data_IF_868536220679
#
_entry.id   IF_868536220679
#
_cell.length_a   1.000
_cell.length_b   1.000
_cell.length_c   1.000
_cell.angle_alpha   90.00
_cell.angle_beta   90.00
_cell.angle_gamma   90.00
#
_symmetry.space_group_name_H-M   'P 1'
#
loop_
_entity.id
_entity.type
_entity.pdbx_description
1 polymer ?
#
# COMPACT_ATOMS: atom_id res chain seq x y z
N UNK A 1 5.93 -20.37 -1.75
CA UNK A 1 5.18 -20.88 -0.35
C UNK A 1 3.94 -21.51 -0.87
N UNK A 2 3.18 -22.56 0.01
CA UNK A 2 1.99 -22.63 -0.40
C UNK A 2 1.22 -21.34 -0.15
N UNK A 3 -0.06 -20.73 -1.01
CA UNK A 3 -1.03 -19.62 -0.80
C UNK A 3 -1.62 -19.44 0.39
N UNK A 4 -2.02 -20.99 1.09
CA UNK A 4 -2.45 -20.86 2.56
C UNK A 4 -2.01 -20.24 3.51
N UNK A 5 -0.62 -20.44 3.49
CA UNK A 5 0.66 -20.61 4.25
C UNK A 5 0.81 -18.62 4.36
N UNK A 6 1.40 -18.04 3.13
CA UNK A 6 1.25 -16.60 2.60
C UNK A 6 0.19 -15.90 3.48
N UNK A 7 -0.86 -16.20 3.25
CA UNK A 7 -2.63 -15.82 4.27
C UNK A 7 -2.19 -15.62 5.28
N UNK A 8 -1.92 -16.84 6.11
CA UNK A 8 -1.39 -17.04 7.56
C UNK A 8 -0.56 -16.02 8.19
N UNK A 9 0.74 -15.73 7.31
CA UNK A 9 1.51 -14.78 7.26
C UNK A 9 0.90 -13.29 7.92
N UNK A 10 0.14 -13.04 7.02
CA UNK A 10 -0.58 -11.68 6.31
C UNK A 10 -0.94 -11.33 7.47
N UNK A 11 -2.17 -12.31 7.88
CA UNK A 11 -3.02 -12.40 9.39
C UNK A 11 -2.38 -12.13 10.48
N UNK A 12 -1.40 -12.67 10.76
CA UNK A 12 -0.24 -12.74 11.74
C UNK A 12 0.44 -11.62 11.68
N UNK A 13 0.82 -11.10 11.16
CA UNK A 13 2.12 -9.84 11.14
C UNK A 13 0.72 -8.50 11.47
N UNK A 14 -0.58 -8.46 10.30
CA UNK A 14 -1.33 -7.10 10.22
C UNK A 14 -2.18 -7.20 11.42
N UNK A 15 -2.39 -8.24 12.40
CA UNK A 15 -3.13 -8.34 13.08
C UNK A 15 -2.02 -7.66 14.89
N UNK A 16 -0.97 -8.35 14.50
CA UNK A 16 0.20 -7.45 15.61
C UNK A 16 0.39 -6.11 14.94
N UNK A 17 0.19 -5.74 13.99
CA UNK A 17 0.71 -4.39 13.44
C UNK A 17 -0.55 -3.62 13.50
N UNK A 18 -1.71 -3.67 13.85
CA UNK A 18 -2.71 -2.76 13.41
C UNK A 18 -2.96 -1.56 14.29
N UNK A 19 -2.59 -1.60 15.29
CA UNK A 19 -2.80 -0.38 15.66
C UNK A 19 -1.56 0.54 15.70
N UNK A 20 -0.39 0.14 15.44
CA UNK A 20 1.14 0.47 15.47
C UNK A 20 0.74 1.41 13.90
N UNK A 21 0.81 0.30 13.12
CA UNK A 21 0.57 0.53 11.66
C UNK A 21 0.13 1.99 11.30
N UNK A 22 -1.73 1.86 11.87
CA UNK A 22 -2.85 2.79 12.13
C UNK A 22 -2.44 4.49 12.79
N UNK A 23 -1.76 4.18 13.22
CA UNK A 23 -1.05 5.45 13.96
C UNK A 23 0.34 6.32 13.58
N UNK A 24 1.00 5.40 12.54
CA UNK A 24 1.95 6.03 12.36
C UNK A 24 2.67 7.33 11.66
N UNK A 25 2.66 8.27 12.09
CA UNK A 25 3.49 9.40 11.83
C UNK A 25 3.74 9.06 9.95
N UNK A 26 4.37 8.62 9.40
CA UNK A 26 4.71 8.98 8.03
C UNK A 26 3.08 8.05 7.17
N UNK A 27 2.79 6.75 8.11
CA UNK A 27 1.75 6.60 7.31
C UNK A 27 -0.03 7.24 7.54
N UNK A 28 -0.02 7.90 8.33
CA UNK A 28 -1.15 9.06 8.46
C UNK A 28 -1.17 10.25 7.83
N UNK A 29 0.13 10.72 7.06
CA UNK A 29 0.55 11.81 6.17
C UNK A 29 -0.94 12.08 5.49
N UNK A 30 -1.57 13.58 5.96
CA UNK A 30 -2.10 14.30 5.22
C UNK A 30 -1.62 14.48 3.73
N UNK A 31 -1.15 15.32 4.07
CA UNK A 31 -0.41 15.51 2.39
C UNK A 31 -0.42 14.85 1.43
N UNK A 32 0.12 13.54 2.03
CA UNK A 32 0.43 12.18 1.32
C UNK A 32 -1.38 11.57 0.38
N UNK A 33 -2.18 11.64 1.71
CA UNK A 33 -3.52 11.38 1.75
C UNK A 33 -4.26 12.61 0.86
N UNK A 34 -3.86 13.49 0.74
CA UNK A 34 -4.23 14.77 -0.14
C UNK A 34 -4.20 14.32 -1.52
N UNK A 35 -2.76 14.15 -2.12
CA UNK A 35 -2.23 13.70 -3.39
C UNK A 35 -2.83 12.40 -3.83
N UNK A 36 -3.03 11.61 -2.93
CA UNK A 36 -4.37 10.45 -3.67
C UNK A 36 -5.28 10.81 -4.19
N UNK A 37 -6.08 11.58 -3.09
CA UNK A 37 -7.70 12.03 -3.67
C UNK A 37 -7.72 12.84 -4.78
N UNK A 38 -6.24 13.98 -4.67
CA UNK A 38 -6.51 14.69 -6.17
C UNK A 38 -5.79 13.57 -7.39
N UNK A 39 -5.16 12.69 -7.47
CA UNK A 39 -4.71 12.03 -8.53
C UNK A 39 -5.81 10.78 -8.94
N UNK A 40 -6.94 10.55 -7.81
CA UNK A 40 -8.36 10.06 -7.95
C UNK A 40 -9.28 10.88 -9.18
N UNK A 41 -9.29 12.06 -8.61
CA UNK A 41 -10.35 13.52 -9.54
C UNK A 41 -11.70 12.65 -8.94
N UNK A 42 -11.87 12.69 -7.50
CA UNK A 42 -13.52 12.02 -6.91
C UNK A 42 -14.32 12.56 -7.52
N UNK A 43 -15.55 12.47 -7.92
CA UNK A 43 -16.86 13.46 -8.00
C UNK A 43 -17.83 13.04 -6.52
N UNK A 44 -18.57 14.11 -6.28
CA UNK A 44 -19.65 14.01 -5.14
C UNK A 44 -20.44 12.56 -5.69
N UNK A 45 -20.82 12.38 -6.74
CA UNK A 45 -21.95 11.37 -6.76
C UNK A 45 -20.80 9.84 -7.24
N UNK A 46 -19.91 9.57 -6.98
CA UNK A 46 -18.87 8.59 -7.10
C UNK A 46 -18.67 7.47 -6.21
N UNK A 47 -19.16 6.43 -6.28
CA UNK A 47 -18.29 5.20 -5.34
C UNK A 47 -16.79 4.86 -5.56
N UNK A 48 -16.02 4.68 -4.28
CA UNK A 48 -15.31 4.37 -4.51
C UNK A 48 -14.97 2.82 -3.57
N UNK A 49 -13.87 2.43 -3.96
CA UNK A 49 -13.48 1.36 -3.10
C UNK A 49 -12.01 1.16 -2.66
N UNK A 50 -11.41 0.69 -1.53
CA UNK A 50 -9.81 0.74 -1.47
C UNK A 50 -9.89 -0.95 -0.85
N UNK A 51 -8.83 -1.38 -1.73
CA UNK A 51 -8.76 -2.72 -1.67
C UNK A 51 -7.16 -3.10 -0.23
N UNK A 52 -7.76 -3.92 0.86
CA UNK A 52 -6.44 -4.16 1.82
C UNK A 52 -6.37 -3.12 2.21
N UNK A 53 -7.26 -2.25 2.76
CA UNK A 53 -8.02 -0.93 3.31
C UNK A 53 -7.00 -0.74 4.50
N UNK A 54 -6.56 -1.99 5.40
CA UNK A 54 -6.56 -1.65 6.73
C UNK A 54 -6.62 -0.93 7.32
N UNK A 55 -6.50 0.16 8.28
CA UNK A 55 -6.75 0.78 9.17
C UNK A 55 -8.14 2.00 8.76
N UNK A 56 -8.42 1.91 7.59
CA UNK A 56 -9.21 2.54 6.56
C UNK A 56 -8.86 4.15 6.86
N UNK A 57 -7.51 4.66 6.49
CA UNK A 57 -6.87 5.96 6.35
C UNK A 57 -7.56 6.40 4.95
N UNK A 58 -7.44 5.91 3.86
CA UNK A 58 -7.40 5.98 2.34
C UNK A 58 -9.30 6.19 2.43
N UNK A 59 -10.04 5.48 2.95
CA UNK A 59 -11.19 5.58 2.98
C UNK A 59 -12.12 6.91 3.43
N UNK A 60 -11.40 7.15 4.76
CA UNK A 60 -11.85 7.65 5.28
C UNK A 60 -11.57 9.59 4.90
N UNK A 61 -9.99 9.48 3.69
CA UNK A 61 -10.05 10.56 3.27
C UNK A 61 -10.61 10.42 2.17
N UNK A 62 -11.25 9.84 1.28
CA UNK A 62 -12.01 10.03 0.19
C UNK A 62 -13.58 10.35 0.53
N UNK A 63 -13.75 9.91 1.98
CA UNK A 63 -15.65 9.75 2.28
C UNK A 63 -16.15 11.46 2.21
N UNK A 64 -15.38 12.34 2.22
CA UNK A 64 -15.61 13.36 2.07
C UNK A 64 -16.06 13.97 0.33
N UNK A 65 -15.31 13.05 -0.60
CA UNK A 65 -15.34 13.70 -1.92
C UNK A 65 -16.38 12.61 -2.77
N UNK A 66 -16.95 11.69 -1.89
CA UNK A 66 -17.35 10.84 -2.83
C UNK A 66 -18.91 10.34 -2.30
N UNK A 67 -19.58 9.63 -2.71
CA UNK A 67 -21.34 9.44 -2.14
C UNK A 67 -21.10 8.39 -1.35
N UNK A 68 -20.06 7.37 -1.84
CA UNK A 68 -19.71 6.41 -0.61
C UNK A 68 -18.49 5.72 -0.80
N UNK A 69 -17.56 5.62 0.00
CA UNK A 69 -16.37 4.75 0.49
C UNK A 69 -16.39 3.54 1.03
N UNK A 70 -15.76 2.71 0.66
CA UNK A 70 -16.21 1.05 0.50
C UNK A 70 -14.57 1.09 0.87
N UNK A 71 -13.97 0.11 2.32
CA UNK A 71 -13.05 -0.60 2.28
C UNK A 71 -13.16 -2.11 2.40
N UNK A 72 -12.43 -2.77 1.71
CA UNK A 72 -12.35 -4.31 2.25
C UNK A 72 -10.66 -4.82 2.63
N UNK A 73 -10.55 -5.95 3.45
CA UNK A 73 -9.19 -5.89 4.11
C UNK A 73 -9.97 -7.75 4.68
N UNK A 74 -8.43 -8.19 4.54
CA UNK A 74 -8.78 -9.97 4.91
C UNK A 74 -8.51 -10.15 6.57
N UNK A 75 -8.10 -9.01 7.08
CA UNK A 75 -7.83 -9.03 8.71
C UNK A 75 -8.56 -8.14 9.55
N UNK A 76 -9.64 -9.09 10.54
CA UNK A 76 -10.71 -8.40 11.40
C UNK A 76 -9.90 -7.29 11.94
N UNK A 77 -8.97 -7.35 12.93
CA UNK A 77 -8.39 -6.23 13.62
C UNK A 77 -7.84 -4.72 13.09
N UNK A 78 -7.44 -4.92 11.67
CA UNK A 78 -7.62 -3.76 10.49
C UNK A 78 -8.87 -3.28 10.73
N UNK A 79 -10.08 -3.89 10.34
CA UNK A 79 -11.17 -3.65 10.01
C UNK A 79 -11.86 -2.83 11.10
N UNK A 80 -11.59 -3.23 12.54
CA UNK A 80 -11.45 -2.85 13.03
C UNK A 80 -11.08 -1.44 13.59
N UNK A 81 -10.05 -1.12 13.39
CA UNK A 81 -8.88 0.54 13.64
C UNK A 81 -10.22 1.29 12.35
N UNK A 82 -10.05 0.35 11.45
CA UNK A 82 -11.01 1.19 10.36
C UNK A 82 -12.09 1.87 11.10
N UNK A 83 -12.87 1.10 11.37
CA UNK A 83 -14.50 1.68 11.93
C UNK A 83 -14.23 2.66 13.15
N UNK A 84 -13.34 2.60 14.08
CA UNK A 84 -12.58 3.17 15.23
C UNK A 84 -12.46 4.60 14.22
N UNK A 85 -11.72 4.28 13.63
CA UNK A 85 -10.94 6.05 12.63
C UNK A 85 -12.29 6.63 12.15
N UNK A 86 -13.38 5.87 11.66
CA UNK A 86 -14.46 6.71 10.93
C UNK A 86 -15.37 7.32 11.67
N UNK A 87 -15.84 6.31 13.03
CA UNK A 87 -16.43 7.29 13.99
C UNK A 87 -15.69 8.41 14.47
N UNK A 88 -14.48 8.51 15.14
CA UNK A 88 -14.06 9.69 15.73
C UNK A 88 -13.91 10.72 14.13
N UNK A 89 -13.98 10.40 13.17
CA UNK A 89 -14.52 11.06 12.17
C UNK A 89 -15.82 11.87 11.97
N UNK A 90 -16.59 11.09 12.20
CA UNK A 90 -17.86 11.23 12.41
C UNK A 90 -18.39 11.03 10.97
N UNK A 91 -17.71 10.15 10.16
CA UNK A 91 -18.23 9.63 8.53
C UNK A 91 -19.56 8.87 8.71
N UNK A 92 -20.20 9.13 7.95
CA UNK A 92 -21.63 8.21 7.72
C UNK A 92 -21.76 7.63 6.70
N UNK A 93 -20.93 7.83 5.30
CA UNK A 93 -21.09 7.17 4.37
C UNK A 93 -19.84 6.30 3.96
N UNK A 94 -19.24 5.46 5.13
CA UNK A 94 -18.23 4.76 4.54
C UNK A 94 -18.95 3.22 5.36
N UNK A 95 -18.17 2.27 4.30
CA UNK A 95 -18.80 1.13 4.95
C UNK A 95 -17.01 -0.19 4.59
N UNK A 96 -16.87 -1.07 5.69
CA UNK A 96 -16.13 -1.90 5.48
C UNK A 96 -16.56 -3.47 5.90
N UNK A 97 -15.67 -4.13 4.94
CA UNK A 97 -16.23 -5.63 4.94
C UNK A 97 -14.89 -6.44 4.96
N UNK A 98 -15.17 -7.94 5.25
CA UNK A 98 -13.99 -8.56 5.19
C UNK A 98 -13.94 -9.22 4.08
N UNK A 99 -12.52 -9.62 3.07
CA UNK A 99 -12.72 -10.28 2.09
C UNK A 99 -10.79 -10.37 1.49
N UNK A 100 -11.20 -10.70 0.47
CA UNK A 100 -10.24 -11.20 0.00
C UNK A 100 -9.65 -10.24 -1.55
N UNK A 101 -8.42 -9.88 -1.50
CA UNK A 101 -8.27 -8.72 -2.57
C UNK A 101 -8.14 -9.23 -4.29
N UNK A 102 -7.75 -10.90 -3.89
CA UNK A 102 -8.03 -12.07 -5.24
C UNK A 102 -9.12 -12.41 -5.88
N UNK A 103 -10.49 -11.84 -4.89
CA UNK A 103 -12.05 -12.72 -5.53
C UNK A 103 -12.77 -11.65 -5.08
N UNK A 104 -13.22 -10.24 -5.00
CA UNK A 104 -13.59 -9.15 -4.57
C UNK A 104 -15.41 -9.74 -4.35
N UNK A 105 -16.12 -9.59 -3.56
CA UNK A 105 -17.37 -9.70 -3.71
C UNK A 105 -18.32 -8.69 -4.17
N UNK A 106 -18.02 -8.17 -4.87
CA UNK A 106 -18.18 -7.00 -5.68
C UNK A 106 -18.95 -7.51 -7.02
N UNK A 107 -19.91 -6.85 -8.08
CA UNK A 107 -20.34 -6.63 -9.34
C UNK A 107 -18.93 -6.09 -10.16
N UNK A 108 -19.13 -6.60 -11.39
CA UNK A 108 -18.37 -5.83 -12.40
C UNK A 108 -19.04 -4.31 -12.04
N UNK A 109 -17.88 -3.34 -12.70
CA UNK A 109 -18.19 -2.29 -13.08
C UNK A 109 -19.16 -0.87 -11.71
N UNK A 110 -18.52 -1.98 -10.63
CA UNK A 110 -19.86 -0.97 -9.43
C UNK A 110 -18.98 -0.01 -8.75
N UNK A 111 -17.78 0.49 -9.31
CA UNK A 111 -17.07 1.76 -8.54
C UNK A 111 -16.00 2.52 -9.59
N UNK A 112 -16.54 4.18 -9.26
CA UNK A 112 -15.71 4.74 -10.17
C UNK A 112 -14.31 5.16 -9.93
N UNK A 113 -14.21 4.61 -8.59
CA UNK A 113 -12.67 4.92 -8.24
C UNK A 113 -12.30 3.68 -7.12
N UNK A 114 -11.10 2.83 -7.80
CA UNK A 114 -10.93 1.85 -7.16
C UNK A 114 -9.18 1.91 -6.79
N UNK A 115 -9.08 1.41 -5.50
CA UNK A 115 -7.33 2.03 -4.91
C UNK A 115 -6.99 0.92 -3.99
N UNK A 116 -5.69 1.07 -4.02
CA UNK A 116 -5.14 0.13 -3.20
C UNK A 116 -3.68 1.04 -2.30
N UNK A 117 -2.60 0.50 -1.23
CA UNK A 117 -2.16 1.40 -0.53
C UNK A 117 -1.12 0.63 0.16
N UNK A 118 0.18 0.10 -0.03
CA UNK A 118 0.89 -0.23 0.53
C UNK A 118 0.49 -1.70 1.11
N UNK A 119 0.34 -2.42 0.04
CA UNK A 119 -0.81 -3.77 -0.15
C UNK A 119 0.44 -4.48 -1.32
N UNK A 120 0.23 -4.36 -1.98
CA UNK A 120 0.68 -4.67 -3.59
C UNK A 120 2.03 -5.46 -3.73
N UNK A 121 2.69 -5.04 -2.85
CA UNK A 121 4.25 -5.54 -2.63
C UNK A 121 3.87 -7.00 -1.68
N UNK A 122 2.54 -7.31 -0.73
CA UNK A 122 2.25 -8.32 -0.82
C UNK A 122 1.44 -9.42 -1.34
N UNK A 123 1.23 -8.74 -2.85
CA UNK A 123 0.74 -10.11 -3.34
C UNK A 123 1.14 -10.97 -4.53
N UNK A 124 1.08 -12.42 -4.11
CA UNK A 124 2.33 -13.36 -4.90
C UNK A 124 2.29 -12.76 -6.41
N UNK A 125 0.70 -12.77 -6.89
CA UNK A 125 0.01 -12.55 -7.74
C UNK A 125 -0.81 -11.36 -8.44
N UNK A 126 0.65 -10.44 -8.45
CA UNK A 126 -0.34 -8.74 -8.24
C UNK A 126 -1.56 -8.70 -9.90
N UNK A 127 -0.33 -9.22 -10.96
CA UNK A 127 -1.74 -8.44 -12.04
C UNK A 127 -3.35 -9.41 -11.80
N UNK A 128 -3.04 -10.79 -10.72
CA UNK A 128 -4.42 -10.80 -10.53
C UNK A 128 -5.21 -10.00 -9.92
N UNK A 129 -4.48 -9.64 -9.05
CA UNK A 129 -5.30 -8.47 -8.20
C UNK A 129 -5.93 -7.21 -9.08
N UNK A 130 -4.98 -6.73 -9.72
CA UNK A 130 -4.83 -5.66 -10.63
C UNK A 130 -6.24 -6.05 -11.30
N UNK A 131 -6.21 -6.65 -12.01
CA UNK A 131 -7.46 -7.43 -13.02
C UNK A 131 -8.58 -7.28 -12.03
N UNK A 132 -8.70 -7.69 -10.97
CA UNK A 132 -9.99 -7.66 -9.74
C UNK A 132 -10.27 -6.83 -9.72
N UNK A 133 -9.41 -5.36 -9.55
CA UNK A 133 -9.54 -3.90 -9.34
C UNK A 133 -10.21 -3.44 -10.55
N UNK A 134 -9.38 -3.91 -11.91
CA UNK A 134 -9.86 -3.13 -12.96
C UNK A 134 -11.56 -3.91 -13.52
N UNK A 135 -11.62 -5.07 -12.72
CA UNK A 135 -13.66 -5.87 -13.08
C UNK A 135 -14.17 -4.85 -12.19
N UNK A 136 -13.72 -4.57 -11.32
CA UNK A 136 -15.04 -3.53 -10.09
C UNK A 136 -14.82 -2.53 -11.01
N UNK A 137 -14.14 -1.79 -11.48
CA UNK A 137 -14.32 -0.44 -11.76
C UNK A 137 -14.47 -0.23 -12.81
N UNK A 138 -15.70 0.79 -12.99
CA UNK A 138 -16.77 0.92 -14.12
C UNK A 138 -15.75 1.83 -15.23
N UNK A 139 -16.56 1.64 -16.58
CA UNK A 139 -16.02 1.93 -17.73
C UNK A 139 -15.68 3.72 -17.39
N UNK A 140 -14.50 4.12 -17.82
CA UNK A 140 -14.13 5.52 -17.54
C UNK A 140 -13.84 5.37 -16.19
N UNK A 141 -13.53 4.91 -15.16
CA UNK A 141 -13.16 4.65 -13.46
C UNK A 141 -12.01 4.65 -13.27
N UNK A 142 -11.33 5.48 -12.28
CA UNK A 142 -9.86 5.49 -12.16
C UNK A 142 -9.26 4.14 -11.16
N UNK A 143 -8.07 3.59 -11.31
CA UNK A 143 -7.41 2.55 -10.49
C UNK A 143 -5.77 3.07 -10.76
N UNK A 144 -6.00 3.01 -9.00
CA UNK A 144 -4.70 3.81 -8.13
C UNK A 144 -3.76 2.43 -7.44
N UNK A 145 -2.93 2.58 -7.59
CA UNK A 145 -1.99 1.61 -6.79
C UNK A 145 -1.07 3.14 -6.19
N UNK A 146 -0.86 2.61 -4.92
CA UNK A 146 -0.10 3.63 -4.30
C UNK A 146 0.61 2.45 -3.33
N UNK A 147 2.29 2.81 -3.96
CA UNK A 147 2.93 1.92 -2.99
C UNK A 147 4.57 2.25 -2.96
N UNK A 148 5.29 1.50 -2.19
CA UNK A 148 6.80 1.85 -1.95
C UNK A 148 7.41 1.14 -3.56
N UNK A 149 8.28 1.87 -4.44
CA UNK A 149 8.66 1.51 -5.54
C UNK A 149 9.91 1.13 -5.51
N UNK A 150 11.04 0.17 -6.03
CA UNK A 150 12.45 -0.24 -6.03
C UNK A 150 12.71 0.64 -7.16
N UNK A 151 14.58 0.57 -6.91
CA UNK A 151 15.37 0.76 -8.41
C UNK A 151 15.68 0.30 -9.37
N UNK A 152 15.64 0.83 -11.00
CA UNK A 152 15.90 -0.24 -11.74
C UNK A 152 17.30 -0.74 -12.19
N UNK A 153 17.98 -0.64 -10.71
CA UNK A 153 19.14 -1.56 -11.19
C UNK A 153 19.09 -2.53 -9.57
N UNK A 154 19.06 -4.09 -10.69
CA UNK A 154 18.40 -5.50 -9.98
C UNK A 154 19.00 -5.82 -8.75
N UNK A 155 20.20 -4.97 -8.51
CA UNK A 155 21.30 -5.41 -7.05
C UNK A 155 20.25 -4.82 -6.15
N UNK A 156 20.33 -3.49 -5.89
CA UNK A 156 19.35 -2.19 -5.37
C UNK A 156 18.38 -3.24 -4.95
N UNK A 157 17.28 -3.55 -6.06
CA UNK A 157 15.94 -4.13 -5.69
C UNK A 157 15.93 -5.07 -5.44
N UNK A 158 17.05 -6.42 -5.39
CA UNK A 158 17.05 -6.99 -4.52
C UNK A 158 17.85 -6.96 -3.27
N UNK A 159 18.43 -6.18 -3.00
CA UNK A 159 19.15 -6.12 -1.74
C UNK A 159 18.03 -5.00 -1.04
N UNK A 160 17.01 -4.05 -1.29
CA UNK A 160 16.05 -3.99 -0.78
C UNK A 160 15.15 -4.35 -0.15
N UNK A 161 14.40 -5.37 -1.23
CA UNK A 161 13.38 -6.81 -0.88
C UNK A 161 13.75 -7.53 0.48
N UNK A 162 15.17 -8.01 0.22
CA UNK A 162 15.66 -8.71 0.45
C UNK A 162 15.55 -8.02 2.15
N UNK A 163 15.78 -6.35 2.54
CA UNK A 163 15.28 -5.67 3.76
C UNK A 163 13.99 -5.76 4.21
N UNK A 164 12.73 -5.65 3.59
CA UNK A 164 12.13 -5.69 3.65
C UNK A 164 11.13 -7.22 4.27
N UNK A 165 12.02 -8.26 3.59
CA UNK A 165 11.25 -9.74 3.98
C UNK A 165 12.39 -10.23 5.50
N UNK A 166 13.43 -9.40 5.50
CA UNK A 166 13.84 -9.35 7.00
C UNK A 166 12.71 -8.69 8.01
N UNK A 167 12.48 -7.57 7.47
CA UNK A 167 11.55 -6.80 8.30
C UNK A 167 10.16 -7.16 8.57
N UNK A 168 9.28 -8.21 7.05
CA UNK A 168 7.86 -8.38 7.44
C UNK A 168 8.01 -9.51 6.71
N UNK A 169 8.09 -10.80 7.70
CA UNK A 169 7.82 -11.97 6.56
C UNK A 169 6.65 -12.31 5.88
N UNK A 170 5.52 -11.08 5.87
CA UNK A 170 4.11 -11.37 4.95
C UNK A 170 4.83 -10.74 3.28
N UNK A 171 6.03 -9.85 3.51
CA UNK A 171 6.62 -9.75 2.29
C UNK A 171 6.79 -10.77 0.85
N UNK A 172 6.07 -10.10 -0.15
CA UNK A 172 6.61 -10.38 -1.02
C UNK A 172 7.70 -9.97 -2.05
N UNK A 173 6.92 -8.85 -2.75
CA UNK A 173 8.21 -8.11 -3.27
C UNK A 173 7.93 -6.43 -3.99
N UNK A 174 8.31 -5.74 -3.82
CA UNK A 174 8.14 -4.32 -4.28
C UNK A 174 8.47 -4.09 -5.85
N UNK A 175 8.20 -3.59 -6.51
CA UNK A 175 8.30 -3.63 -7.56
C UNK A 175 8.83 -2.13 -8.84
N UNK A 176 9.85 -2.07 -9.54
CA UNK A 176 10.13 -1.01 -9.93
C UNK A 176 8.95 -0.29 -11.09
N UNK A 177 8.98 1.04 -11.31
CA UNK A 177 8.05 1.37 -11.69
C UNK A 177 7.74 1.13 -13.48
N UNK A 178 9.20 0.44 -13.94
CA UNK A 178 8.48 -0.01 -15.10
C UNK A 178 7.58 -1.48 -15.08
N UNK A 179 7.71 -2.16 -13.80
CA UNK A 179 7.35 -3.37 -13.49
C UNK A 179 6.01 -3.24 -13.52
N UNK A 180 5.38 -2.11 -12.60
CA UNK A 180 4.14 -1.15 -12.57
C UNK A 180 3.45 -1.23 -13.71
N UNK A 181 4.08 -0.27 -14.64
CA UNK A 181 3.94 0.19 -15.85
C UNK A 181 3.33 -1.09 -17.14
N UNK A 182 4.13 -1.97 -16.73
CA UNK A 182 3.70 -3.19 -17.76
C UNK A 182 2.21 -4.22 -16.79
N UNK A 183 2.37 -4.17 -15.65
CA UNK A 183 1.51 -4.64 -15.30
C UNK A 183 0.04 -3.74 -15.41
N UNK A 184 -0.22 -2.43 -15.50
CA UNK A 184 -1.19 -1.76 -15.91
C UNK A 184 -1.52 -2.29 -17.53
N UNK A 185 -0.35 -2.08 -18.31
CA UNK A 185 -0.67 -2.19 -19.25
C UNK A 185 -1.24 -3.52 -19.95
N UNK A 186 -0.84 -4.63 -18.95
CA UNK A 186 -1.54 -6.42 -19.33
C UNK A 186 -2.38 -6.47 -18.32
N UNK A 187 -3.38 -5.13 -17.26
CA UNK A 187 -5.02 -5.27 -16.82
C UNK A 187 -5.11 -4.71 -18.12
N UNK A 188 -5.01 -4.34 -19.17
CA UNK A 188 -6.22 -3.15 -20.19
C UNK A 188 -6.38 -1.86 -19.66
N UNK A 189 -5.51 -1.42 -18.90
CA UNK A 189 -5.43 0.20 -18.43
C UNK A 189 -4.53 1.68 -19.29
N UNK A 190 -4.98 1.88 -19.29
CA UNK A 190 -4.71 3.38 -20.15
C UNK A 190 -2.84 3.65 -19.46
N UNK A 191 -2.33 4.13 -20.41
CA UNK A 191 -1.36 4.94 -19.83
C UNK A 191 -1.11 5.37 -18.74
N UNK A 192 -0.14 4.73 -17.05
CA UNK A 192 -0.46 5.38 -15.95
C UNK A 192 0.10 7.09 -15.96
N UNK A 193 -0.64 7.24 -15.25
CA UNK A 193 -0.24 8.93 -14.43
C UNK A 193 0.40 8.70 -13.43
N UNK A 194 1.92 9.28 -12.86
CA UNK A 194 2.14 9.25 -11.88
C UNK A 194 3.00 10.17 -10.91
N UNK A 195 2.49 10.66 -9.86
CA UNK A 195 3.13 11.15 -8.79
C UNK A 195 3.84 10.79 -7.49
N UNK A 196 4.67 11.24 -7.04
CA UNK A 196 5.71 10.63 -5.97
C UNK A 196 5.74 11.29 -4.83
N UNK A 197 6.03 11.02 -3.91
CA UNK A 197 6.31 11.75 -2.35
C UNK A 197 7.14 10.46 -1.18
N UNK A 198 7.90 10.68 -0.28
CA UNK A 198 8.58 9.96 0.01
C UNK A 198 7.74 9.61 1.52
N UNK A 199 8.03 8.95 2.26
CA UNK A 199 7.93 8.19 3.67
C UNK A 199 9.23 8.31 4.76
N UNK A 200 9.76 9.03 5.32
CA UNK A 200 10.85 9.78 6.07
C UNK A 200 10.28 9.18 7.24
N UNK A 201 11.65 8.30 7.86
CA UNK A 201 11.43 7.56 9.24
C UNK A 201 12.75 7.57 9.70
N UNK A 202 12.81 7.13 10.76
CA UNK A 202 14.01 6.65 11.49
C UNK A 202 13.83 4.98 11.85
N UNK A 203 15.31 4.40 11.89
CA UNK A 203 15.14 2.59 11.44
C UNK A 203 14.73 2.29 12.84
N UNK A 204 14.62 3.19 13.75
CA UNK A 204 14.19 2.95 15.27
C UNK A 204 13.37 2.91 15.46
N UNK A 205 12.07 3.82 14.76
CA UNK A 205 10.79 3.73 14.72
C UNK A 205 10.16 2.60 13.47
N UNK A 206 10.78 1.99 12.50
CA UNK A 206 10.39 1.62 11.76
C UNK A 206 10.58 -0.25 12.53
N UNK A 207 11.69 -0.17 13.04
CA UNK A 207 11.55 -1.72 14.06
C UNK A 207 10.48 -1.85 14.82
N UNK A 208 10.33 -0.45 15.96
CA UNK A 208 9.33 -0.57 16.72
C UNK A 208 7.88 -0.98 16.19
N UNK A 209 7.45 -0.71 15.04
CA UNK A 209 6.41 -1.22 14.49
C UNK A 209 6.27 -2.50 13.34
N UNK A 210 7.20 -3.09 13.08
CA UNK A 210 7.88 -3.92 12.84
C UNK A 210 7.90 -5.40 13.61
N UNK A 211 7.68 -6.23 13.22
CA UNK A 211 7.63 -7.92 14.08
C UNK A 211 8.54 -8.81 13.38
N UNK A 212 9.64 -8.51 13.04
CA UNK A 212 10.97 -9.63 12.02
C UNK A 212 11.63 -10.65 13.10
N UNK A 213 11.94 -11.54 12.48
CA UNK A 213 11.84 -13.08 12.90
C UNK A 213 13.30 -12.56 14.05
N UNK A 214 13.36 -13.50 15.22
CA UNK A 214 14.34 -13.27 15.93
C UNK A 214 15.73 -12.64 15.27
N UNK A 215 16.83 -11.56 16.05
CA UNK A 215 17.93 -11.17 15.25
C UNK A 215 17.63 -10.49 13.79
N UNK A 216 16.76 -10.54 13.45
CA UNK A 216 16.89 -9.93 11.92
C UNK A 216 16.40 -8.74 12.19
N UNK A 217 16.27 -7.71 13.37
CA UNK A 217 16.44 -6.53 13.60
C UNK A 217 17.90 -5.91 13.49
N UNK A 218 18.79 -6.70 14.03
CA UNK A 218 20.50 -6.06 13.80
C UNK A 218 20.87 -6.62 12.39
N UNK A 219 20.39 -7.14 11.33
CA UNK A 219 20.30 -7.32 10.12
C UNK A 219 19.98 -6.09 9.50
N UNK A 220 18.46 -5.91 9.42
CA UNK A 220 18.45 -4.90 9.03
C UNK A 220 19.17 -2.98 9.14
N UNK A 221 19.38 -3.24 10.93
CA UNK A 221 20.36 -1.99 11.01
C UNK A 221 21.34 -1.83 10.20
N UNK A 222 22.26 -2.83 10.07
CA UNK A 222 22.82 -2.80 9.12
C UNK A 222 23.25 -2.86 7.70
N UNK A 223 22.21 -3.52 7.25
CA UNK A 223 22.01 -3.04 5.81
C UNK A 223 21.55 -1.64 5.45
N UNK A 224 21.00 -0.74 6.42
CA UNK A 224 21.09 0.63 6.40
C UNK A 224 22.50 1.19 6.60
N UNK A 225 23.06 0.89 7.82
CA UNK A 225 24.24 1.60 8.30
C UNK A 225 25.13 1.50 6.37
N UNK A 226 25.17 0.40 6.09
CA UNK A 226 25.93 0.39 5.22
C UNK A 226 25.40 0.62 3.76
N UNK A 227 24.24 1.01 3.74
CA UNK A 227 23.86 1.61 2.46
C UNK A 227 23.53 3.02 2.79
N UNK A 228 24.08 3.79 3.74
CA UNK A 228 24.56 5.20 3.89
C UNK A 228 25.54 5.31 3.44
N UNK A 229 26.54 4.44 3.50
CA UNK A 229 27.92 4.49 2.57
C UNK A 229 27.64 4.10 0.90
N UNK A 230 27.09 3.25 0.52
CA UNK A 230 27.27 2.81 -1.02
C UNK A 230 25.96 2.79 -1.85
N UNK A 231 24.92 3.04 -0.74
CA UNK A 231 23.64 3.29 -1.66
C UNK A 231 22.77 1.80 -1.94
N UNK A 232 23.57 0.58 -1.80
CA UNK A 232 22.99 -0.87 -1.55
C UNK A 232 21.43 -1.14 -1.55
N UNK A 233 20.78 0.02 -1.37
CA UNK A 233 19.28 -0.50 -1.17
C UNK A 233 18.55 0.73 -2.07
N UNK A 234 19.63 1.09 -2.53
CA UNK A 234 19.06 2.47 -3.75
C UNK A 234 17.66 3.28 -3.25
N UNK A 235 18.20 3.88 -2.12
CA UNK A 235 16.96 4.54 -1.63
C UNK A 235 17.80 5.71 -0.25
N UNK A 236 17.13 6.75 0.15
CA UNK A 236 18.12 7.61 0.78
C UNK A 236 18.16 7.20 2.01
N UNK A 237 19.57 7.03 2.59
CA UNK A 237 19.96 7.25 3.91
C UNK A 237 20.68 8.00 4.61
N UNK A 238 20.58 8.15 5.79
CA UNK A 238 21.14 9.01 6.60
C UNK A 238 21.61 8.82 7.46
N UNK A 239 23.19 8.86 8.13
CA UNK A 239 23.59 8.83 9.66
C UNK A 239 23.67 9.81 10.05
N UNK A 240 22.85 10.33 11.23
CA UNK A 240 23.11 11.50 11.83
C UNK A 240 23.33 11.33 13.89
N UNK A 241 24.49 11.05 14.18
CA UNK A 241 24.98 10.58 15.32
C UNK A 241 24.01 8.92 15.42
N UNK A 242 23.94 8.70 16.19
CA UNK A 242 23.71 7.19 16.41
C UNK A 242 22.09 7.03 15.31
N UNK A 243 21.32 8.02 15.07
CA UNK A 243 19.72 7.71 14.17
C UNK A 243 20.49 8.01 12.72
N UNK A 244 19.88 6.54 12.65
CA UNK A 244 19.84 6.32 10.95
C UNK A 244 18.08 6.53 10.45
N UNK A 245 18.29 7.63 9.35
CA UNK A 245 17.00 8.44 9.12
C UNK A 245 17.31 8.05 7.30
N UNK A 246 16.04 7.38 7.10
CA UNK A 246 15.78 6.52 5.95
C UNK A 246 14.49 7.78 4.94
N UNK A 247 14.46 7.21 3.75
CA UNK A 247 13.34 8.07 3.06
C UNK A 247 12.79 6.82 2.14
N UNK A 248 11.13 6.26 2.09
CA UNK A 248 11.03 5.09 1.43
C UNK A 248 10.34 6.02 0.06
N UNK A 249 10.76 5.73 -1.46
CA UNK A 249 10.24 6.38 -2.58
C UNK A 249 9.02 5.92 -2.59
N UNK A 250 7.59 6.08 -2.85
CA UNK A 250 6.22 5.87 -2.96
C UNK A 250 5.96 6.47 -4.26
N UNK A 251 5.14 5.97 -4.88
CA UNK A 251 4.64 6.39 -6.52
C UNK A 251 2.89 5.96 -5.93
N UNK A 252 2.45 7.00 -6.46
CA UNK A 252 1.02 7.11 -6.82
C UNK A 252 0.71 7.36 -7.98
N UNK A 253 -0.07 5.92 -8.48
CA UNK A 253 0.11 5.48 -9.99
C UNK A 253 -1.11 5.35 -10.21
N UNK A 254 -1.59 6.28 -11.23
CA UNK A 254 -3.26 6.41 -11.35
C UNK A 254 -3.32 5.91 -12.61
N UNK A 255 -4.50 5.50 -13.52
CA UNK A 255 -4.58 4.97 -14.67
C UNK A 255 -6.20 5.02 -14.56
N UNK A 256 -7.17 5.21 -15.99
CA UNK A 256 -8.24 5.44 -16.36
C UNK A 256 -8.56 3.92 -16.75
N UNK A 257 -9.74 3.22 -16.35
CA UNK A 257 -9.75 2.42 -17.16
C UNK A 257 -10.88 2.44 -18.80
N UNK A 258 -10.39 2.03 -19.90
CA UNK A 258 -11.19 2.50 -20.87
C UNK A 258 -12.00 2.47 -20.89
N UNK A 259 -12.64 3.38 -21.62
CA UNK A 259 -14.75 3.48 -22.05
C UNK A 259 -14.91 2.10 -23.08
N UNK A 260 -15.83 1.37 -22.44
CA UNK A 260 -16.21 0.42 -24.00
C UNK A 260 -16.75 0.77 -24.92
#
# INVERSE_FOLDING_TARGET
>A
MPEAAHRDLILDQFTRQAQLFSTAAPITNEGALRMIVEAARPQPADTMLDIACGGGLVVCAFAPHVRQATGIDMTPAMLEQARQLAAAKGLSNVAFRQGDATALPFPDASFAVVTTRFSFHHFPEPLAVLREMVRVSAPGGRVLVIDTYVSEDKIQAATFNRLELLRDPSHVRCLALSEHKALFAAAGLDEPEIAFYELRDTVKNLLARSFPNPGDDAKIVELFRASAADNRLGIPVRLDGETIEYAYPVAIIAATKPAA
#
